data_IF_836502137045
#
_entry.id   IF_836502137045
#
_cell.length_a   1.000
_cell.length_b   1.000
_cell.length_c   1.000
_cell.angle_alpha   90.00
_cell.angle_beta   90.00
_cell.angle_gamma   90.00
#
_symmetry.space_group_name_H-M   'P 1'
#
loop_
_entity.id
_entity.type
_entity.pdbx_description
1 polymer ?
#
# COMPACT_ATOMS: atom_id res chain seq x y z
N UNK A 1 10.63 -5.39 18.08
CA UNK A 1 10.60 -4.60 16.94
C UNK A 1 10.56 -5.40 15.69
N UNK A 2 9.58 -5.14 15.15
CA UNK A 2 9.51 -5.56 13.44
C UNK A 2 10.30 -4.96 13.01
N UNK A 3 10.90 -5.24 11.66
CA UNK A 3 11.63 -4.08 10.68
C UNK A 3 10.88 -4.46 9.35
N UNK A 4 10.44 -3.35 8.88
CA UNK A 4 10.39 -3.57 7.72
C UNK A 4 10.98 -2.79 6.53
N UNK A 5 10.49 -3.28 4.91
CA UNK A 5 11.66 -2.82 3.98
C UNK A 5 9.91 -2.09 3.36
N UNK A 6 10.28 -0.88 3.06
CA UNK A 6 8.94 0.15 2.39
C UNK A 6 9.00 -0.11 0.75
N UNK A 7 8.60 -0.80 -0.04
CA UNK A 7 8.46 -0.38 -0.93
C UNK A 7 7.16 -0.07 -2.03
N UNK A 8 7.43 1.76 -2.18
CA UNK A 8 6.25 2.04 -3.34
C UNK A 8 6.17 1.38 -4.27
N UNK A 9 5.05 1.18 -5.13
CA UNK A 9 4.94 0.51 -6.63
C UNK A 9 3.55 1.55 -6.78
N UNK A 10 3.77 2.18 -8.07
CA UNK A 10 3.21 2.64 -8.78
C UNK A 10 2.40 2.59 -10.24
N UNK A 11 1.03 2.51 -9.94
CA UNK A 11 0.65 2.56 -11.23
C UNK A 11 -0.11 3.19 -11.79
N UNK A 12 -0.23 3.26 -13.63
CA UNK A 12 -0.58 5.18 -14.28
C UNK A 12 -2.08 4.35 -14.96
N UNK A 13 -3.10 5.32 -14.66
CA UNK A 13 -4.24 4.94 -15.44
C UNK A 13 -4.73 6.47 -15.94
N UNK A 14 -5.16 6.44 -17.00
CA UNK A 14 -6.37 7.24 -17.54
C UNK A 14 -6.47 9.21 -16.44
N UNK A 15 -7.13 8.13 -15.54
CA UNK A 15 -7.65 9.14 -14.49
C UNK A 15 -6.53 9.43 -13.63
N UNK A 16 -5.52 8.81 -13.03
CA UNK A 16 -4.46 9.28 -12.25
C UNK A 16 -2.99 8.52 -11.96
N UNK A 17 -2.80 8.45 -10.69
CA UNK A 17 -1.65 7.53 -10.23
C UNK A 17 -2.48 6.65 -9.27
N UNK A 18 -1.88 5.46 -9.42
CA UNK A 18 -2.24 4.65 -8.35
C UNK A 18 -0.79 4.33 -7.50
N UNK A 19 -0.94 4.16 -5.93
CA UNK A 19 0.39 4.04 -5.37
C UNK A 19 -0.28 3.11 -4.53
N UNK A 20 0.58 1.26 -4.34
CA UNK A 20 0.47 0.31 -3.36
C UNK A 20 1.47 0.57 -2.51
N UNK A 21 0.96 0.63 -1.52
CA UNK A 21 1.90 1.28 0.13
C UNK A 21 2.46 -0.48 0.46
N UNK A 22 3.33 -1.10 -0.49
CA UNK A 22 3.89 -2.51 -0.05
C UNK A 22 5.37 -2.65 0.83
N UNK A 23 4.95 -3.59 2.17
CA UNK A 23 6.00 -3.76 2.97
C UNK A 23 6.49 -5.23 2.54
N UNK A 24 8.06 -5.22 2.85
CA UNK A 24 8.74 -6.57 3.31
C UNK A 24 8.25 -6.73 4.42
N UNK A 25 8.09 -8.20 4.98
CA UNK A 25 7.80 -8.52 6.17
C UNK A 25 8.90 -9.02 6.02
N UNK A 26 10.46 -8.74 6.79
CA UNK A 26 11.89 -9.03 6.61
C UNK A 26 12.00 -10.64 7.05
N UNK A 27 11.84 -11.31 6.33
CA UNK A 27 12.46 -13.04 6.31
C UNK A 27 10.90 -13.65 6.17
N UNK A 28 9.81 -12.80 5.95
CA UNK A 28 8.36 -13.99 5.37
C UNK A 28 7.79 -13.48 3.90
N UNK A 29 7.98 -12.36 3.88
CA UNK A 29 7.59 -11.83 2.22
C UNK A 29 6.75 -10.84 2.09
N UNK A 30 5.74 -10.47 1.54
CA UNK A 30 5.74 -9.15 0.88
C UNK A 30 3.66 -9.01 1.65
N UNK A 31 3.18 -7.91 1.83
CA UNK A 31 1.94 -7.34 1.95
C UNK A 31 1.92 -5.97 1.50
N UNK A 32 0.28 -5.80 1.45
CA UNK A 32 -0.01 -4.25 0.88
C UNK A 32 -0.51 -3.47 1.85
N UNK A 33 -0.09 -2.34 2.51
CA UNK A 33 -1.03 -1.60 3.52
C UNK A 33 -1.83 -1.24 2.88
N UNK A 34 -1.46 0.04 1.96
CA UNK A 34 -3.19 0.59 1.53
C UNK A 34 -2.23 0.86 0.10
N UNK A 35 -3.56 1.20 -0.78
CA UNK A 35 -3.72 1.79 -1.80
C UNK A 35 -4.18 2.95 -2.27
N UNK A 36 -3.53 4.16 -2.49
CA UNK A 36 -3.31 5.58 -2.79
C UNK A 36 -3.65 5.93 -3.50
N UNK A 37 -5.21 6.83 -4.33
CA UNK A 37 -5.40 7.63 -5.70
C UNK A 37 -5.07 8.85 -5.65
N UNK A 38 -4.30 9.45 -7.16
CA UNK A 38 -4.22 10.74 -7.11
C UNK A 38 -4.42 10.94 -8.52
N UNK A 39 -6.00 11.86 -8.36
CA UNK A 39 -6.31 11.74 -9.70
C UNK A 39 -5.76 13.22 -10.41
N UNK A 40 -6.24 13.35 -11.73
CA UNK A 40 -5.78 14.82 -12.50
C UNK A 40 -6.89 15.22 -12.71
N UNK A 41 -6.85 16.49 -12.44
CA UNK A 41 -5.48 17.77 -11.85
C UNK A 41 -4.96 16.72 -10.23
N UNK A 42 -3.61 17.42 -10.22
CA UNK A 42 -3.32 16.31 -9.11
C UNK A 42 -3.38 17.68 -7.89
N UNK A 43 -3.94 17.48 -6.93
CA UNK A 43 -4.43 17.88 -5.78
C UNK A 43 -3.06 17.96 -4.84
N UNK A 44 -2.71 19.03 -4.43
CA UNK A 44 -0.96 18.64 -3.38
C UNK A 44 -1.21 18.36 -1.67
N UNK A 45 -2.57 18.98 -1.77
CA UNK A 45 -2.95 18.61 -0.20
C UNK A 45 -3.62 17.40 0.08
N UNK A 46 -3.80 16.65 -0.70
CA UNK A 46 -4.57 15.36 -0.73
C UNK A 46 -3.35 14.55 -0.65
N UNK A 47 -1.83 14.54 -1.38
CA UNK A 47 -0.82 13.73 -0.87
C UNK A 47 -0.35 13.87 0.30
N UNK A 48 0.13 14.96 1.30
CA UNK A 48 0.39 15.17 2.83
C UNK A 48 -1.01 14.32 3.32
N UNK A 49 -2.13 14.25 3.10
CA UNK A 49 -3.34 13.84 3.91
C UNK A 49 -2.73 12.76 3.89
N UNK A 50 -2.94 11.60 2.58
CA UNK A 50 -2.55 10.38 2.22
C UNK A 50 -1.33 9.86 3.02
N UNK A 51 -0.28 10.70 3.17
CA UNK A 51 0.61 10.30 3.65
C UNK A 51 0.79 10.21 5.30
N UNK A 52 0.23 11.59 5.95
CA UNK A 52 -0.29 11.08 7.40
C UNK A 52 -1.21 9.94 7.65
N UNK A 53 -2.04 9.45 6.86
CA UNK A 53 -3.15 8.50 7.15
C UNK A 53 -2.24 6.88 6.97
N UNK A 54 -0.97 7.18 6.35
CA UNK A 54 -0.22 5.93 5.85
C UNK A 54 0.72 5.45 6.99
N UNK A 55 0.79 6.81 7.42
CA UNK A 55 2.11 6.60 9.04
C UNK A 55 1.18 6.35 10.00
N UNK A 56 -0.43 6.89 10.37
CA UNK A 56 -1.25 6.61 11.33
C UNK A 56 -1.84 4.90 11.52
N UNK A 57 -1.82 4.27 10.08
CA UNK A 57 -2.46 3.14 10.24
C UNK A 57 -0.95 2.20 10.30
N UNK A 58 0.01 2.54 9.79
CA UNK A 58 1.15 1.57 10.15
C UNK A 58 1.44 1.42 11.50
N UNK A 59 1.05 2.76 12.60
CA UNK A 59 1.08 3.12 14.02
C UNK A 59 0.22 1.50 14.54
N UNK A 60 -1.28 1.95 14.14
CA UNK A 60 -2.35 1.27 14.56
C UNK A 60 -2.01 -0.24 14.81
N UNK A 61 -1.65 -0.76 13.64
CA UNK A 61 -1.30 -1.94 13.33
C UNK A 61 -0.56 -2.26 12.04
N UNK A 62 0.08 -3.77 12.55
CA UNK A 62 1.74 -4.25 11.68
C UNK A 62 0.70 -4.69 10.25
N UNK A 63 1.77 -4.39 9.27
CA UNK A 63 1.45 -4.48 7.72
C UNK A 63 1.00 -5.88 8.08
N UNK A 64 1.57 -7.02 8.47
CA UNK A 64 1.16 -8.47 8.23
C UNK A 64 -0.11 -9.09 8.73
N UNK A 65 -0.94 -8.26 9.84
CA UNK A 65 -1.51 -8.33 10.33
C UNK A 65 -3.41 -7.53 9.46
N UNK A 66 -2.81 -7.05 8.59
CA UNK A 66 -3.92 -6.50 7.55
C UNK A 66 -4.49 -7.59 6.37
N UNK A 67 -3.39 -7.75 5.75
CA UNK A 67 -3.54 -8.52 4.47
C UNK A 67 -2.46 -9.32 4.82
N UNK A 68 -2.66 -10.75 4.26
CA UNK A 68 -2.10 -11.67 3.64
C UNK A 68 -0.34 -11.50 3.51
N UNK A 69 0.63 -12.06 3.92
CA UNK A 69 1.92 -12.36 3.24
C UNK A 69 1.53 -13.28 2.13
N UNK A 70 2.18 -12.32 0.60
CA UNK A 70 2.57 -13.05 -0.10
C UNK A 70 4.06 -13.07 -0.31
N UNK A 71 4.64 -14.28 -1.73
CA UNK A 71 5.68 -14.67 -1.71
C UNK A 71 6.36 -13.72 -2.79
N UNK A 72 5.40 -13.10 -3.41
CA UNK A 72 6.53 -11.51 -4.61
C UNK A 72 5.15 -10.79 -4.09
N UNK A 73 5.82 -8.96 -4.73
CA UNK A 73 4.79 -8.18 -4.55
C UNK A 73 3.61 -7.91 -5.44
N UNK A 74 4.12 -8.61 -6.37
CA UNK A 74 2.55 -8.73 -7.25
C UNK A 74 1.73 -9.77 -6.78
N UNK A 75 1.87 -10.67 -6.35
CA UNK A 75 0.51 -11.16 -5.62
C UNK A 75 -0.01 -10.73 -4.24
N UNK A 76 0.96 -10.22 -3.51
CA UNK A 76 0.50 -9.13 -2.64
C UNK A 76 -0.54 -8.14 -3.29
N UNK A 77 -0.51 -7.58 -4.30
CA UNK A 77 -1.38 -6.53 -4.91
C UNK A 77 -2.72 -7.22 -5.11
N UNK A 78 -2.31 -8.41 -6.11
CA UNK A 78 -3.46 -9.03 -6.44
C UNK A 78 -4.56 -9.75 -5.50
N UNK A 79 -3.75 -10.10 -4.20
CA UNK A 79 -4.58 -10.46 -3.49
C UNK A 79 -5.52 -9.05 -2.46
N UNK A 80 -4.55 -8.06 -2.60
CA UNK A 80 -5.11 -6.76 -2.06
C UNK A 80 -6.34 -6.75 -3.14
N UNK A 81 -6.76 -6.55 -4.26
CA UNK A 81 -7.42 -5.73 -5.24
C UNK A 81 -8.45 -6.87 -4.78
N UNK A 82 -8.45 -8.02 -4.67
CA UNK A 82 -9.11 -9.04 -4.89
C UNK A 82 -10.06 -8.91 -3.13
N UNK A 83 -10.01 -8.27 -2.16
CA UNK A 83 -10.37 -8.33 -0.98
C UNK A 83 -11.31 -7.15 -1.15
N UNK A 84 -11.02 -6.05 -2.54
CA UNK A 84 -11.95 -4.65 -1.64
C UNK A 84 -12.94 -5.03 -3.40
N UNK A 85 -12.48 -6.09 -4.12
CA UNK A 85 -13.41 -6.21 -5.53
C UNK A 85 -15.15 -7.12 -5.10
N UNK A 86 -14.86 -7.06 -3.97
CA UNK A 86 -16.58 -7.46 -3.04
C UNK A 86 -17.43 -6.61 -3.05
#
# INVERSE_FOLDING_TARGET
MNIYRYMPVWARSNEGLVLYRCFEVIGHGFTVQSKDFFPLPHEAERAAQLESQFHELLFEQAPEQRFPIEPTVQAAIEAFNAHFSG
#
